data_IF_971183134698
#
_entry.id   IF_971183134698
#
_cell.length_a   1.000
_cell.length_b   1.000
_cell.length_c   1.000
_cell.angle_alpha   90.00
_cell.angle_beta   90.00
_cell.angle_gamma   90.00
#
_symmetry.space_group_name_H-M   'P 1'
#
loop_
_entity.id
_entity.type
_entity.pdbx_description
1 polymer ?
#
# COMPACT_ATOMS: atom_id res chain seq x y z
N UNK A 1 16.78 8.38 -8.59
CA UNK A 1 16.84 7.18 -8.25
C UNK A 1 17.26 6.83 -6.48
N UNK A 2 18.50 7.06 -6.19
CA UNK A 2 18.47 7.41 -4.43
C UNK A 2 18.38 8.96 -4.33
N UNK A 3 18.74 9.72 -4.72
CA UNK A 3 18.16 11.09 -4.34
C UNK A 3 16.73 11.60 -4.16
N UNK A 4 15.90 10.97 -4.87
CA UNK A 4 14.28 10.30 -4.75
C UNK A 4 14.06 10.46 -3.03
N UNK A 5 15.10 9.80 -2.70
CA UNK A 5 14.54 9.13 -1.30
C UNK A 5 15.54 9.78 -0.17
N UNK A 6 15.94 10.84 -0.47
CA UNK A 6 16.68 12.19 0.44
C UNK A 6 18.24 11.60 0.82
N UNK A 7 18.29 10.49 -0.32
CA UNK A 7 20.05 9.98 0.05
C UNK A 7 20.73 11.37 -0.70
N UNK A 8 22.12 11.87 0.15
CA UNK A 8 22.83 12.63 -0.30
C UNK A 8 24.29 12.47 -0.80
N UNK A 9 24.62 12.83 -1.96
CA UNK A 9 26.20 12.45 -2.26
C UNK A 9 26.84 12.87 -0.95
N UNK A 10 27.78 11.67 -0.60
CA UNK A 10 28.56 11.61 0.43
C UNK A 10 30.12 11.90 -0.20
N UNK A 11 30.65 11.27 -1.59
CA UNK A 11 31.69 11.21 -1.86
C UNK A 11 31.89 10.20 -2.55
N UNK A 12 33.44 9.24 -2.81
CA UNK A 12 33.83 8.21 -3.54
C UNK A 12 35.00 7.36 -2.86
N UNK A 13 34.59 6.26 -2.40
CA UNK A 13 35.35 5.52 -2.11
C UNK A 13 36.00 4.15 -3.26
N UNK A 14 37.44 4.75 -2.90
CA UNK A 14 38.16 4.03 -3.87
C UNK A 14 38.30 2.08 -3.82
N UNK A 15 38.30 1.31 -4.74
CA UNK A 15 38.72 0.12 -4.32
C UNK A 15 39.20 -0.29 -5.54
N UNK A 16 39.86 -1.72 -5.32
CA UNK A 16 40.65 -2.11 -6.96
C UNK A 16 40.12 -2.46 -7.63
N UNK A 17 38.75 -2.61 -7.75
CA UNK A 17 37.73 -2.85 -8.95
C UNK A 17 36.70 -1.79 -9.55
N UNK A 18 37.40 -0.26 -8.65
CA UNK A 18 36.47 0.76 -9.26
C UNK A 18 36.44 1.77 -8.34
N UNK A 19 36.07 3.42 -8.81
CA UNK A 19 35.54 3.82 -7.94
C UNK A 19 34.11 4.30 -7.10
N UNK A 20 33.78 4.25 -6.22
CA UNK A 20 32.22 3.97 -6.28
C UNK A 20 31.72 4.90 -5.68
N UNK A 21 30.93 5.05 -6.39
CA UNK A 21 30.11 6.61 -5.31
C UNK A 21 29.14 6.30 -3.94
N UNK A 22 29.18 7.05 -3.02
CA UNK A 22 28.73 7.32 -1.70
C UNK A 22 27.58 7.83 -1.40
N UNK A 23 26.38 7.19 -1.14
CA UNK A 23 25.16 8.29 -0.84
C UNK A 23 24.68 7.93 0.95
N UNK A 24 24.97 8.71 1.82
CA UNK A 24 24.20 8.33 2.89
C UNK A 24 22.87 9.75 2.85
N UNK A 25 22.42 9.03 3.81
CA UNK A 25 20.83 9.89 4.09
C UNK A 25 20.64 9.64 5.76
N UNK A 26 20.32 10.47 6.69
CA UNK A 26 19.39 10.97 7.76
C UNK A 26 18.63 9.57 8.06
N UNK A 27 19.09 8.97 9.21
CA UNK A 27 18.09 7.79 9.39
C UNK A 27 17.38 7.72 11.11
N UNK A 28 16.96 9.36 11.16
CA UNK A 28 16.50 9.47 12.62
C UNK A 28 15.09 9.60 12.67
N UNK A 29 14.38 8.44 13.43
CA UNK A 29 13.04 8.64 13.93
C UNK A 29 12.80 9.69 14.35
N UNK A 30 13.43 10.55 14.96
CA UNK A 30 12.54 11.99 15.19
C UNK A 30 12.80 13.24 14.55
N UNK A 31 13.50 12.82 13.01
CA UNK A 31 13.37 14.02 11.80
C UNK A 31 12.23 13.82 11.04
N UNK A 32 11.87 15.57 11.04
CA UNK A 32 10.56 15.72 10.70
C UNK A 32 10.10 14.85 9.37
N UNK A 33 9.33 14.59 9.53
CA UNK A 33 8.06 13.93 7.95
C UNK A 33 8.17 14.66 7.35
N UNK A 34 8.27 14.52 5.97
CA UNK A 34 7.30 14.78 4.93
C UNK A 34 6.18 14.58 4.44
N UNK A 35 4.91 15.29 4.59
CA UNK A 35 3.84 14.90 3.96
C UNK A 35 3.84 14.58 2.74
N UNK A 36 4.51 16.18 1.96
CA UNK A 36 4.31 16.32 0.25
C UNK A 36 5.05 15.11 -0.42
N UNK A 37 6.29 14.29 0.53
CA UNK A 37 7.34 13.99 -0.28
C UNK A 37 7.60 12.44 0.59
N UNK A 38 7.13 11.39 0.76
CA UNK A 38 6.91 10.40 1.74
C UNK A 38 8.35 10.05 1.55
N UNK A 39 8.78 9.98 0.40
CA UNK A 39 10.09 8.84 -0.02
C UNK A 39 11.30 9.29 0.64
N UNK A 40 11.45 10.89 0.93
CA UNK A 40 12.53 11.25 1.40
C UNK A 40 12.60 10.89 2.98
N UNK A 41 11.58 10.91 3.96
CA UNK A 41 10.84 10.08 4.83
C UNK A 41 10.62 9.34 5.22
N UNK A 42 10.60 8.50 4.59
CA UNK A 42 10.40 6.35 4.48
C UNK A 42 11.28 6.07 5.24
N UNK A 43 10.87 5.05 6.18
CA UNK A 43 9.85 4.45 5.95
C UNK A 43 9.02 4.98 7.55
N UNK A 44 9.26 6.42 7.73
CA UNK A 44 8.24 6.80 9.30
C UNK A 44 6.93 7.70 8.83
N UNK A 45 6.13 7.08 9.85
CA UNK A 45 4.48 7.28 9.53
C UNK A 45 4.69 8.95 10.55
N UNK A 46 4.01 9.47 10.03
CA UNK A 46 3.38 10.66 10.87
C UNK A 46 2.13 10.76 11.70
N UNK A 47 2.30 11.07 12.56
CA UNK A 47 1.30 11.60 13.64
C UNK A 47 0.10 12.22 12.84
N UNK A 48 0.24 13.36 12.37
CA UNK A 48 -0.94 14.13 12.09
C UNK A 48 -1.36 13.92 10.66
N UNK A 49 -0.99 12.53 9.83
CA UNK A 49 -1.67 11.86 8.84
C UNK A 49 -3.35 11.25 8.80
N UNK A 50 -3.95 11.49 8.05
CA UNK A 50 -5.20 10.86 7.93
C UNK A 50 -4.74 9.73 7.72
N UNK A 51 -5.71 8.51 8.61
CA UNK A 51 -5.71 6.80 8.24
C UNK A 51 -6.84 6.59 7.54
N UNK A 52 -6.66 5.59 6.64
CA UNK A 52 -7.64 4.95 5.81
C UNK A 52 -7.45 3.33 5.82
N UNK A 53 -8.50 2.56 6.24
CA UNK A 53 -9.00 1.21 5.64
C UNK A 53 -9.42 1.37 4.28
N UNK A 54 -8.55 0.34 3.71
CA UNK A 54 -9.30 -0.42 2.17
C UNK A 54 -9.32 -1.73 1.93
N UNK A 55 -10.59 -2.23 1.28
CA UNK A 55 -10.25 -3.94 0.94
C UNK A 55 -9.47 -3.97 -0.13
N UNK A 56 -8.85 -4.93 -0.49
CA UNK A 56 -8.14 -6.45 -0.95
C UNK A 56 -8.81 -7.32 -1.00
N UNK A 57 -8.86 -7.24 -2.93
CA UNK A 57 -9.29 -9.04 -2.70
C UNK A 57 -8.14 -9.79 -2.90
N UNK A 58 -8.09 -11.19 -2.56
CA UNK A 58 -7.27 -11.97 -2.41
C UNK A 58 -6.34 -12.45 -3.51
N UNK A 59 -6.57 -12.37 -4.73
CA UNK A 59 -6.51 -12.64 -6.16
C UNK A 59 -5.59 -11.02 -6.32
N UNK A 60 -5.77 -10.33 -5.89
CA UNK A 60 -5.12 -8.85 -6.09
C UNK A 60 -3.73 -8.86 -4.93
N UNK A 61 -4.31 -9.14 -3.64
CA UNK A 61 -3.21 -9.35 -2.39
C UNK A 61 -2.05 -9.58 -2.43
N UNK A 62 -1.66 -10.88 -2.89
CA UNK A 62 -0.49 -11.67 -3.31
C UNK A 62 0.57 -10.96 -4.18
N UNK A 63 -0.05 -10.45 -5.14
CA UNK A 63 0.74 -10.25 -6.60
C UNK A 63 1.14 -8.54 -5.56
N UNK A 64 0.62 -7.93 -4.82
CA UNK A 64 1.10 -6.36 -4.79
C UNK A 64 1.47 -6.64 -3.32
N UNK A 65 1.66 -7.16 -2.69
CA UNK A 65 2.36 -7.61 -1.23
C UNK A 65 2.51 -9.24 -0.72
N UNK A 66 3.76 -9.57 -1.67
CA UNK A 66 4.31 -10.51 -1.98
C UNK A 66 4.97 -10.83 -0.06
N UNK A 67 5.23 -10.11 0.42
CA UNK A 67 5.75 -10.04 1.87
C UNK A 67 4.36 -10.45 2.80
N UNK A 68 3.58 -10.41 2.52
CA UNK A 68 2.54 -10.25 3.23
C UNK A 68 1.54 -11.35 2.78
N UNK A 69 2.01 -12.79 2.16
CA UNK A 69 1.52 -13.49 1.55
C UNK A 69 0.95 -14.61 2.94
N UNK A 70 -0.35 -15.25 2.90
CA UNK A 70 -1.18 -15.99 4.27
C UNK A 70 -0.20 -17.60 3.71
N UNK A 71 -0.49 -18.04 4.77
CA UNK A 71 0.02 -19.39 4.62
C UNK A 71 -1.31 -20.18 3.64
N UNK A 72 -2.08 -19.96 3.52
CA UNK A 72 -3.78 -20.44 2.82
C UNK A 72 -3.51 -20.02 1.87
N UNK A 73 -2.53 -19.45 0.99
CA UNK A 73 -2.52 -19.18 -1.04
C UNK A 73 -0.89 -19.56 -1.29
N UNK A 74 -1.65 -20.18 -2.64
CA UNK A 74 -0.49 -21.39 -3.07
C UNK A 74 0.54 -20.28 -3.12
N UNK A 75 1.63 -20.68 -3.31
CA UNK A 75 2.69 -20.33 -3.58
C UNK A 75 3.34 -20.64 -5.22
N UNK A 76 2.23 -21.37 -5.94
CA UNK A 76 2.74 -22.08 -7.12
C UNK A 76 1.81 -20.86 -8.06
N UNK A 77 1.10 -19.66 -7.76
CA UNK A 77 0.89 -18.22 -8.26
C UNK A 77 2.22 -17.62 -8.38
N UNK A 78 3.12 -17.62 -7.23
CA UNK A 78 4.02 -16.95 -7.46
C UNK A 78 5.31 -17.22 -8.64
N UNK A 79 5.04 -16.26 -9.24
CA UNK A 79 6.95 -16.14 -10.39
C UNK A 79 7.64 -14.83 -9.78
N UNK A 80 8.80 -15.62 -9.14
CA UNK A 80 9.97 -14.92 -8.19
C UNK A 80 10.34 -14.06 -8.90
N UNK A 81 10.21 -13.43 -10.04
CA UNK A 81 11.49 -12.33 -11.16
C UNK A 81 10.56 -10.99 -11.67
N UNK A 82 9.41 -10.75 -10.99
CA UNK A 82 9.03 -9.16 -11.45
C UNK A 82 8.65 -8.18 -10.76
N UNK A 83 9.86 -7.00 -11.70
CA UNK A 83 10.26 -6.00 -10.40
C UNK A 83 9.49 -5.36 -10.04
N UNK A 84 7.90 -5.18 -9.94
CA UNK A 84 7.16 -4.46 -9.59
C UNK A 84 6.85 -5.03 -7.96
N UNK A 85 6.77 -6.23 -7.55
CA UNK A 85 7.00 -7.37 -6.08
C UNK A 85 7.83 -6.32 -5.28
N UNK A 86 8.84 -6.00 -5.51
CA UNK A 86 9.74 -5.80 -4.79
C UNK A 86 9.78 -4.30 -4.35
N UNK A 87 9.65 -3.58 -5.77
CA UNK A 87 9.39 -1.99 -5.25
C UNK A 87 8.38 -1.58 -4.16
N UNK A 88 9.22 -0.53 -3.72
CA UNK A 88 8.51 -0.09 -2.45
C UNK A 88 7.58 1.00 -2.93
N UNK A 89 7.93 1.36 -4.14
CA UNK A 89 6.09 2.10 -4.89
C UNK A 89 5.90 1.03 -5.53
N UNK A 90 4.48 1.51 -5.18
CA UNK A 90 2.74 0.47 -5.61
C UNK A 90 2.29 1.19 -5.73
N UNK A 91 1.07 0.61 -6.76
CA UNK A 91 -0.19 1.56 -7.59
C UNK A 91 -1.29 0.57 -6.69
N UNK A 92 -2.35 1.38 -6.31
CA UNK A 92 -3.43 0.93 -5.93
C UNK A 92 -5.07 1.69 -6.84
N UNK A 93 -5.64 0.50 -7.85
CA UNK A 93 -6.38 0.92 -8.42
C UNK A 93 -7.89 1.07 -7.60
N UNK A 94 -8.78 2.06 -7.49
CA UNK A 94 -9.88 2.23 -6.51
C UNK A 94 -10.95 2.88 -7.44
N UNK A 95 -11.81 2.21 -7.19
CA UNK A 95 -13.13 2.86 -7.38
C UNK A 95 -13.84 3.61 -6.33
N UNK A 96 -13.55 3.73 -5.27
CA UNK A 96 -13.83 4.16 -4.12
C UNK A 96 -14.73 5.82 -4.35
N UNK A 97 -15.84 6.14 -3.88
CA UNK A 97 -16.57 7.48 -3.52
C UNK A 97 -15.60 8.14 -2.84
N UNK A 98 -15.16 7.90 -1.75
CA UNK A 98 -14.10 8.64 -1.08
C UNK A 98 -12.60 9.17 -2.05
N UNK A 99 -12.35 9.90 -2.09
CA UNK A 99 -11.52 10.22 -2.95
C UNK A 99 -10.21 11.26 -2.47
N UNK A 100 -10.61 11.87 -1.65
CA UNK A 100 -9.69 12.62 -0.52
C UNK A 100 -8.73 12.51 0.13
N UNK A 101 -7.96 11.48 -0.35
CA UNK A 101 -6.57 11.08 0.60
C UNK A 101 -5.61 11.86 0.18
N UNK A 102 -4.59 12.20 0.60
CA UNK A 102 -3.72 13.13 0.26
C UNK A 102 -2.31 12.96 0.35
N UNK A 103 -0.95 13.26 -0.09
CA UNK A 103 0.41 12.66 -0.03
C UNK A 103 0.71 12.68 1.63
N UNK A 104 1.35 11.51 2.14
CA UNK A 104 1.16 11.35 3.46
C UNK A 104 0.54 10.51 4.19
N UNK A 105 -0.67 10.78 4.21
CA UNK A 105 -1.89 10.03 4.78
C UNK A 105 -1.63 7.94 4.66
N UNK A 106 -1.82 7.59 5.69
CA UNK A 106 -1.58 6.36 5.91
C UNK A 106 -2.65 5.21 5.41
N UNK A 107 -2.07 4.10 4.63
CA UNK A 107 -3.35 3.29 4.28
C UNK A 107 -3.10 1.85 4.78
N UNK A 108 -3.93 1.35 5.57
CA UNK A 108 -4.32 0.22 6.22
C UNK A 108 -5.31 -1.18 5.13
N UNK A 109 -4.36 -1.86 4.57
CA UNK A 109 -4.91 -2.98 3.52
C UNK A 109 -5.51 -4.24 4.71
N UNK A 110 -6.74 -4.25 4.09
CA UNK A 110 -7.59 -5.53 4.50
C UNK A 110 -8.13 -6.18 3.43
N UNK A 111 -7.30 -7.60 3.63
CA UNK A 111 -7.67 -8.72 2.80
C UNK A 111 -8.63 -9.26 3.06
N UNK A 112 -9.92 -9.34 1.53
CA UNK A 112 -11.16 -9.44 2.07
C UNK A 112 -11.24 -11.55 2.20
N UNK A 113 -12.10 -12.06 3.19
CA UNK A 113 -12.16 -12.81 3.49
C UNK A 113 -12.39 -14.22 1.79
N UNK A 114 -11.90 -15.21 1.62
CA UNK A 114 -11.85 -16.49 0.70
C UNK A 114 -12.69 -17.35 0.99
N UNK A 115 -12.59 -17.47 2.39
CA UNK A 115 -13.74 -18.93 2.67
C UNK A 115 -14.79 -18.84 3.79
N UNK A 116 -15.39 -19.54 3.98
CA UNK A 116 -16.46 -19.25 5.00
C UNK A 116 -16.30 -19.60 6.39
N UNK A 117 -16.84 -19.08 6.71
CA UNK A 117 -17.50 -17.57 7.04
C UNK A 117 -16.03 -16.80 7.49
N UNK A 118 -16.64 -15.97 6.62
CA UNK A 118 -15.75 -14.62 6.20
C UNK A 118 -14.84 -13.58 7.40
N UNK A 119 -15.93 -13.63 8.52
CA UNK A 119 -15.48 -13.23 9.68
C UNK A 119 -13.99 -13.99 10.28
N UNK A 120 -13.61 -15.06 9.83
CA UNK A 120 -12.34 -15.59 10.32
C UNK A 120 -11.50 -15.64 8.99
N UNK A 121 -11.29 -15.31 7.84
CA UNK A 121 -10.49 -15.50 7.02
C UNK A 121 -10.47 -13.92 6.40
N UNK A 122 -10.86 -12.99 6.23
CA UNK A 122 -10.75 -11.99 5.82
C UNK A 122 -9.78 -10.78 7.15
N UNK A 123 -8.73 -10.20 6.75
CA UNK A 123 -7.61 -9.79 7.86
C UNK A 123 -7.16 -8.71 7.37
N UNK A 124 -6.33 -8.19 8.21
CA UNK A 124 -5.95 -6.63 7.91
C UNK A 124 -3.95 -6.99 8.10
N UNK A 125 -3.73 -7.20 6.37
CA UNK A 125 -2.48 -7.11 6.29
C UNK A 125 -1.19 -6.24 6.26
N UNK A 126 -1.48 -4.91 5.99
CA UNK A 126 -0.14 -4.24 5.04
C UNK A 126 -0.93 -2.85 5.49
N UNK A 127 0.42 -1.98 5.66
CA UNK A 127 0.50 -0.68 5.48
C UNK A 127 1.25 -0.41 4.57
N UNK A 128 0.46 1.04 4.29
CA UNK A 128 1.36 2.37 3.14
C UNK A 128 1.28 3.46 3.32
N UNK A 129 1.98 4.41 2.46
CA UNK A 129 1.72 5.84 2.68
C UNK A 129 1.23 6.43 1.50
N UNK A 130 0.17 7.14 1.11
CA UNK A 130 -0.22 7.65 -0.25
C UNK A 130 1.20 8.53 -0.41
N UNK A 131 1.90 8.13 -1.48
CA UNK A 131 2.89 9.26 -2.43
C UNK A 131 1.92 10.07 -3.36
N UNK A 132 0.93 9.80 -4.42
CA UNK A 132 0.37 10.88 -5.01
C UNK A 132 -1.42 9.97 -5.43
N UNK A 133 -1.98 10.74 -5.79
CA UNK A 133 -3.23 10.57 -6.14
C UNK A 133 -3.46 11.10 -7.38
N UNK A 134 -4.17 10.44 -8.31
CA UNK A 134 -4.33 10.56 -10.09
C UNK A 134 -5.80 10.57 -10.25
N UNK A 135 -6.88 11.51 -10.14
CA UNK A 135 -8.43 11.46 -10.07
C UNK A 135 -8.41 11.82 -11.79
N UNK A 136 -7.45 12.95 -12.56
CA UNK A 136 -8.19 13.48 -13.59
C UNK A 136 -7.17 12.83 -14.88
N UNK A 137 -8.01 11.86 -15.04
CA UNK A 137 -7.47 10.35 -16.11
C UNK A 137 -8.49 10.54 -16.96
N UNK A 138 -7.79 11.14 -18.12
CA UNK A 138 -8.33 11.89 -19.62
C UNK A 138 -9.00 10.73 -20.26
N UNK A 139 -8.35 9.27 -20.40
CA UNK A 139 -8.64 8.51 -21.21
C UNK A 139 -8.04 7.03 -20.99
N UNK A 140 -7.99 6.00 -21.18
CA UNK A 140 -7.51 4.18 -21.35
C UNK A 140 -6.01 4.36 -21.26
N UNK A 141 -5.66 4.97 -22.29
CA UNK A 141 -3.80 5.14 -22.59
C UNK A 141 -3.20 5.94 -21.45
N UNK A 142 -3.68 7.06 -21.09
CA UNK A 142 -3.15 7.87 -19.61
C UNK A 142 -3.79 6.99 -18.88
N UNK A 143 -4.52 6.26 -18.10
CA UNK A 143 -4.66 4.89 -17.47
C UNK A 143 -3.14 4.19 -17.27
N UNK A 144 -3.61 3.59 -18.43
CA UNK A 144 -2.34 2.53 -18.85
C UNK A 144 -1.20 2.92 -18.92
N UNK A 145 -0.66 4.08 -19.11
CA UNK A 145 0.47 5.10 -18.75
C UNK A 145 0.37 5.08 -17.22
N UNK A 146 0.27 5.57 -16.49
CA UNK A 146 -0.18 5.75 -15.32
C UNK A 146 0.61 4.56 -14.65
N UNK A 147 0.20 3.26 -14.70
CA UNK A 147 0.08 2.56 -13.89
C UNK A 147 1.65 2.08 -14.53
N UNK A 148 1.45 1.73 -15.87
CA UNK A 148 3.00 0.76 -16.34
C UNK A 148 4.20 0.44 -15.78
N UNK A 149 4.31 1.34 -14.72
CA UNK A 149 6.00 0.63 -14.34
C UNK A 149 5.90 0.30 -12.65
N UNK A 150 4.38 0.35 -12.36
CA UNK A 150 4.11 0.13 -10.94
C UNK A 150 3.00 -0.59 -10.43
N UNK A 151 2.72 -1.04 -11.59
CA UNK A 151 1.05 -1.85 -11.16
C UNK A 151 1.08 -3.33 -11.58
N UNK A 152 0.44 -3.95 -10.56
CA UNK A 152 0.54 -5.57 -10.86
C UNK A 152 -0.02 -6.09 -12.12
N UNK A 153 -0.86 -5.32 -13.04
CA UNK A 153 -1.47 -5.69 -13.51
C UNK A 153 -0.56 -5.52 -15.29
N UNK A 154 -1.14 -6.56 -16.21
CA UNK A 154 -0.65 -6.08 -17.52
C UNK A 154 -1.89 -5.25 -17.92
N UNK A 155 -0.95 -4.14 -19.50
CA UNK A 155 -1.96 -3.48 -19.88
C UNK A 155 -3.24 -3.96 -20.29
N UNK A 156 -3.72 -4.80 -20.55
CA UNK A 156 -4.72 -5.80 -21.04
C UNK A 156 -5.94 -5.64 -19.82
N UNK A 157 -5.26 -6.46 -18.91
CA UNK A 157 -5.92 -6.31 -17.42
C UNK A 157 -5.94 -4.57 -17.15
N UNK A 158 -5.49 -3.90 -16.77
CA UNK A 158 -5.72 -2.28 -17.23
C UNK A 158 -6.68 -1.67 -17.92
N UNK A 159 -7.08 -2.17 -18.90
CA UNK A 159 -7.86 -1.66 -20.09
C UNK A 159 -8.92 -2.16 -18.95
N UNK A 160 -9.39 -3.70 -19.19
CA UNK A 160 -10.63 -4.41 -18.57
C UNK A 160 -11.10 -3.86 -17.13
N UNK A 161 -10.17 -2.99 -16.39
CA UNK A 161 -10.41 -2.08 -15.37
C UNK A 161 -10.85 -0.86 -15.50
N UNK A 162 -10.02 -0.31 -16.21
CA UNK A 162 -10.50 0.80 -17.25
C UNK A 162 -12.33 0.70 -17.70
N UNK A 163 -12.53 -0.38 -18.44
CA UNK A 163 -13.68 -0.48 -19.56
C UNK A 163 -14.43 -1.32 -18.40
N UNK A 164 -14.30 -1.48 -17.31
CA UNK A 164 -15.22 -2.57 -16.33
C UNK A 164 -17.12 -1.83 -16.12
N UNK A 165 -16.85 -0.49 -16.06
CA UNK A 165 -17.80 0.38 -15.41
C UNK A 165 -17.85 1.61 -15.71
N UNK A 166 -17.70 2.42 -17.27
CA UNK A 166 -17.88 3.53 -18.08
C UNK A 166 -18.33 4.88 -17.16
N UNK A 167 -19.34 4.60 -16.44
CA UNK A 167 -20.10 5.70 -15.92
C UNK A 167 -18.77 6.03 -14.42
N UNK A 168 -18.31 5.27 -14.04
CA UNK A 168 -17.55 5.06 -12.51
C UNK A 168 -16.34 4.99 -12.89
N UNK A 169 -15.36 5.83 -13.47
CA UNK A 169 -14.09 5.33 -13.74
C UNK A 169 -13.13 5.46 -12.91
N UNK A 170 -12.31 4.57 -12.71
CA UNK A 170 -10.94 4.22 -11.56
C UNK A 170 -10.22 5.43 -11.30
N UNK A 171 -9.50 5.70 -10.47
CA UNK A 171 -8.73 6.78 -9.81
C UNK A 171 -7.48 5.65 -9.53
N UNK A 172 -6.35 6.21 -9.79
CA UNK A 172 -5.00 5.56 -9.10
C UNK A 172 -4.34 5.98 -7.90
N UNK A 173 -4.20 5.24 -6.75
CA UNK A 173 -3.29 5.81 -5.80
C UNK A 173 -1.93 5.74 -5.42
N UNK A 174 -0.93 6.53 -5.78
CA UNK A 174 0.53 5.54 -5.66
C UNK A 174 0.74 5.65 -4.17
N UNK A 175 1.37 4.77 -3.40
CA UNK A 175 1.46 4.73 -2.59
C UNK A 175 3.04 3.89 -1.96
N UNK A 176 3.63 4.36 -0.79
CA UNK A 176 4.94 3.39 -0.91
C UNK A 176 4.62 2.59 0.30
N UNK A 177 4.74 0.78 0.05
CA UNK A 177 4.44 0.06 1.00
C UNK A 177 5.79 0.59 1.73
N UNK A 178 4.70 -0.06 3.49
CA UNK A 178 5.95 0.75 4.57
C UNK A 178 6.33 -1.04 5.50
N UNK A 179 5.09 -2.03 5.61
CA UNK A 179 5.55 -2.72 6.63
C UNK A 179 4.12 -3.95 6.45
N UNK A 180 4.34 -5.20 6.16
CA UNK A 180 3.54 -6.34 6.67
C UNK A 180 2.92 -6.52 8.05
N UNK A 181 1.99 -7.04 8.45
CA UNK A 181 1.50 -7.31 9.86
C UNK A 181 2.24 -8.72 10.11
N UNK A 182 2.83 -9.12 10.92
CA UNK A 182 3.27 -10.82 11.62
C UNK A 182 2.33 -11.03 11.62
N UNK A 183 1.04 -10.60 13.13
CA UNK A 183 0.51 -10.86 13.49
C UNK A 183 -1.27 -10.12 12.54
N UNK A 184 -2.38 -10.77 12.05
CA UNK A 184 -3.29 -10.20 11.43
C UNK A 184 -4.50 -9.98 11.91
N UNK A 185 -4.69 -9.49 12.23
CA UNK A 185 -6.11 -9.21 13.40
C UNK A 185 -7.04 -9.70 12.07
N UNK A 186 -8.49 -10.32 12.45
CA UNK A 186 -9.38 -10.78 11.17
C UNK A 186 -10.56 -10.08 11.49
N UNK A 187 -11.15 -9.70 10.60
CA UNK A 187 -12.84 -9.23 10.90
C UNK A 187 -13.40 -9.57 12.00
N UNK A 188 -13.58 -10.42 12.77
CA UNK A 188 -14.18 -10.86 14.27
C UNK A 188 -13.38 -9.73 15.08
N UNK A 189 -12.29 -9.96 15.15
CA UNK A 189 -11.48 -8.94 15.99
C UNK A 189 -11.59 -7.78 15.99
N UNK A 190 -11.64 -6.95 14.52
CA UNK A 190 -12.04 -5.28 14.13
C UNK A 190 -14.08 -5.46 14.50
N UNK A 191 -14.58 -6.22 14.35
CA UNK A 191 -15.83 -6.02 15.70
C UNK A 191 -15.74 -6.21 16.62
N UNK A 192 -15.35 -6.72 17.64
CA UNK A 192 -15.28 -7.01 18.58
C UNK A 192 -14.90 -5.65 19.54
N UNK A 193 -13.50 -5.14 18.50
CA UNK A 193 -12.40 -3.91 19.14
C UNK A 193 -13.67 -2.57 18.52
N UNK A 194 -14.65 -2.82 17.58
CA UNK A 194 -15.43 -1.38 16.99
C UNK A 194 -14.79 -0.45 16.13
N UNK A 195 -13.66 -1.18 15.37
CA UNK A 195 -13.11 -0.51 14.09
C UNK A 195 -14.04 -0.65 12.86
N UNK A 196 -14.26 -2.21 12.63
CA UNK A 196 -15.15 -2.27 11.99
C UNK A 196 -16.36 -2.80 12.55
N UNK A 197 -17.91 -2.58 12.37
CA UNK A 197 -18.78 -3.20 13.93
C UNK A 197 -19.68 -4.45 12.77
N UNK A 198 -19.44 -4.44 11.69
CA UNK A 198 -19.98 -6.03 11.17
C UNK A 198 -19.20 -5.63 9.54
N UNK A 199 -19.54 -7.06 9.07
CA UNK A 199 -19.19 -7.50 8.09
C UNK A 199 -20.22 -6.49 6.71
N UNK A 200 -21.02 -6.00 7.04
CA UNK A 200 -21.97 -5.00 6.25
C UNK A 200 -21.47 -3.46 6.32
N UNK A 201 -20.68 -2.88 7.26
CA UNK A 201 -20.05 -1.68 7.54
C UNK A 201 -18.33 -1.92 7.11
N UNK A 202 -18.41 -3.03 6.39
CA UNK A 202 -16.97 -3.08 5.59
C UNK A 202 -16.87 -2.11 4.27
N UNK A 203 -16.17 -1.03 4.33
CA UNK A 203 -16.14 -0.25 3.15
C UNK A 203 -15.87 -1.00 1.73
N UNK A 204 -17.02 -0.05 1.14
CA UNK A 204 -16.25 -0.17 -0.72
C UNK A 204 -15.28 -0.08 -1.27
N UNK A 205 -14.48 0.76 -0.63
CA UNK A 205 -13.29 2.00 -1.10
C UNK A 205 -12.79 2.21 0.22
N UNK A 206 -11.84 3.61 0.20
CA UNK A 206 -11.05 3.99 1.18
C UNK A 206 -12.29 4.58 2.42
N UNK A 207 -12.08 3.97 3.75
CA UNK A 207 -12.84 4.51 4.37
C UNK A 207 -11.68 5.19 5.74
N UNK A 208 -12.21 6.57 6.11
CA UNK A 208 -11.25 7.12 6.93
C UNK A 208 -11.07 6.40 8.86
N UNK A 209 -10.50 5.86 9.37
CA UNK A 209 -10.68 5.09 10.69
C UNK A 209 -9.87 6.05 11.60
N UNK A 210 -9.54 6.15 12.95
CA UNK A 210 -9.26 6.80 13.85
C UNK A 210 -7.99 6.52 14.28
N UNK A 211 -7.23 7.50 14.82
CA UNK A 211 -6.06 7.26 15.68
C UNK A 211 -5.87 5.85 16.35
N UNK A 212 -6.54 6.10 17.26
CA UNK A 212 -6.88 4.87 18.53
C UNK A 212 -7.22 3.89 17.53
N UNK A 213 -8.07 3.41 16.82
CA UNK A 213 -8.17 2.14 15.81
C UNK A 213 -6.88 1.96 15.37
N UNK A 214 -6.19 2.32 14.69
CA UNK A 214 -4.77 2.22 14.48
C UNK A 214 -3.69 1.67 15.39
N UNK A 215 -3.76 2.14 16.03
CA UNK A 215 -2.91 2.04 17.62
C UNK A 215 -3.14 0.81 17.82
N UNK A 216 -4.70 0.03 18.10
CA UNK A 216 -5.28 -1.02 18.28
C UNK A 216 -4.59 -2.18 17.48
N UNK A 217 -5.11 -1.91 16.26
CA UNK A 217 -4.14 -2.53 14.94
C UNK A 217 -2.85 -2.99 15.02
N UNK A 218 -2.38 -1.77 15.41
CA UNK A 218 -0.40 -2.42 15.42
C UNK A 218 -0.48 -2.79 16.43
N UNK A 219 -0.73 -2.60 17.53
CA UNK A 219 -0.35 -3.89 19.12
C UNK A 219 -0.99 -5.13 19.29
N UNK A 220 -2.13 -4.99 18.16
CA UNK A 220 -2.53 -6.56 18.08
C UNK A 220 -1.15 -7.21 17.14
N UNK A 221 -0.86 -6.64 15.91
CA UNK A 221 -0.01 -7.06 15.25
C UNK A 221 1.45 -7.39 15.81
N UNK A 222 1.76 -6.04 16.45
CA UNK A 222 3.36 -6.25 16.64
C UNK A 222 3.19 -7.20 18.49
N UNK A 223 2.24 -6.82 18.74
CA UNK A 223 2.16 -7.65 20.38
C UNK A 223 2.95 -8.71 20.45
N UNK A 224 3.32 -9.31 21.79
CA UNK A 224 3.89 -10.91 22.59
C UNK A 224 2.75 -11.46 22.43
#
# INVERSE_FOLDING_TARGET
MLEEWGFQYHGIKKTPTGDEKVFTREFDRNATISLDHPKITYPYLSKESDIYIVPIYPSYHTELFPDSILNTESPKEYIENEPHRNALSKVYISRSSERNLKSGDIIVFYRTGDTYPKIYSGVVTTIGVVESINTDITDEEHFVALCRKRSVFSDGSLKEHWNYKPKSRPFIVNFLYVASFPRRPNLKWLNENGVIPSILDMPRGFRKISREDFYNITKYAYGK
#
